data_IF_794867187944
#
_entry.id   IF_794867187944
#
_cell.length_a   1.000
_cell.length_b   1.000
_cell.length_c   1.000
_cell.angle_alpha   90.00
_cell.angle_beta   90.00
_cell.angle_gamma   90.00
#
_symmetry.space_group_name_H-M   'P 1'
#
loop_
_entity.id
_entity.type
_entity.pdbx_description
1 polymer ?
#
# COMPACT_ATOMS: atom_id res chain seq x y z
N UNK A 1 -27.87 -5.29 -10.94
CA UNK A 1 -27.91 -6.22 -9.99
C UNK A 1 -26.23 -6.22 -9.95
N UNK A 2 -25.55 -6.15 -9.25
CA UNK A 2 -23.93 -6.42 -8.97
C UNK A 2 -23.70 -8.12 -9.14
N UNK A 3 -22.91 -7.99 -10.15
CA UNK A 3 -22.45 -9.79 -10.27
C UNK A 3 -21.94 -10.17 -9.32
N UNK A 4 -21.93 -11.57 -8.77
CA UNK A 4 -21.46 -12.06 -7.21
C UNK A 4 -20.54 -13.30 -7.68
N UNK A 5 -19.33 -13.34 -7.11
CA UNK A 5 -18.41 -14.87 -6.95
C UNK A 5 -19.45 -15.76 -7.29
N UNK A 6 -20.63 -15.84 -6.75
CA UNK A 6 -21.51 -16.96 -6.85
C UNK A 6 -22.58 -17.20 -8.07
N UNK A 7 -22.47 -16.39 -8.94
CA UNK A 7 -22.88 -16.38 -10.36
C UNK A 7 -21.68 -16.63 -10.92
N UNK A 8 -20.40 -16.26 -10.68
CA UNK A 8 -19.70 -16.86 -11.49
C UNK A 8 -19.41 -18.20 -11.82
N UNK A 9 -19.22 -18.67 -10.14
CA UNK A 9 -19.02 -20.15 -9.71
C UNK A 9 -20.50 -20.97 -10.34
N UNK A 10 -21.59 -20.65 -10.23
CA UNK A 10 -23.08 -21.11 -10.67
C UNK A 10 -22.69 -21.51 -12.46
N UNK A 11 -22.13 -20.29 -13.17
CA UNK A 11 -22.08 -20.29 -14.73
C UNK A 11 -21.56 -21.55 -15.16
N UNK A 12 -19.77 -20.92 -14.33
CA UNK A 12 -18.68 -22.26 -14.49
C UNK A 12 -18.70 -23.20 -14.40
N UNK A 13 -19.89 -24.47 -13.25
CA UNK A 13 -19.88 -25.28 -12.57
C UNK A 13 -18.90 -25.70 -11.95
N UNK A 14 -18.99 -24.98 -10.61
CA UNK A 14 -17.43 -25.22 -10.09
C UNK A 14 -18.30 -24.39 -8.55
N UNK A 15 -17.20 -24.92 -7.31
CA UNK A 15 -17.41 -24.17 -5.74
C UNK A 15 -16.70 -22.68 -5.98
N UNK A 16 -17.83 -21.77 -4.95
CA UNK A 16 -17.07 -20.50 -4.90
C UNK A 16 -15.06 -20.70 -4.55
N UNK A 17 -15.05 -21.78 -3.85
CA UNK A 17 -14.11 -21.61 -3.13
C UNK A 17 -13.16 -21.86 -4.58
N UNK A 18 -13.04 -22.79 -5.58
CA UNK A 18 -12.16 -23.08 -6.71
C UNK A 18 -12.19 -21.90 -7.59
N UNK A 19 -13.45 -20.87 -7.66
CA UNK A 19 -13.39 -19.38 -8.45
C UNK A 19 -12.03 -18.70 -7.55
N UNK A 20 -12.16 -18.91 -6.60
CA UNK A 20 -11.48 -18.07 -5.40
C UNK A 20 -10.30 -18.53 -5.66
N UNK A 21 -9.74 -19.95 -5.69
CA UNK A 21 -8.51 -20.45 -6.21
C UNK A 21 -8.06 -20.23 -7.52
N UNK A 22 -8.87 -20.31 -8.53
CA UNK A 22 -8.15 -19.73 -9.53
C UNK A 22 -8.35 -18.29 -9.86
N UNK A 23 -8.85 -17.35 -9.49
CA UNK A 23 -8.18 -15.95 -9.60
C UNK A 23 -7.28 -15.59 -8.50
N UNK A 24 -6.72 -16.01 -7.45
CA UNK A 24 -5.49 -15.94 -6.21
C UNK A 24 -4.66 -16.83 -6.63
N UNK A 25 -5.16 -17.92 -7.68
CA UNK A 25 -3.89 -18.55 -7.91
C UNK A 25 -3.25 -19.16 -6.48
N UNK A 26 -3.98 -19.65 -5.44
CA UNK A 26 -3.59 -20.06 -4.25
C UNK A 26 -3.66 -21.53 -3.86
N UNK A 27 -4.13 -22.06 -5.08
CA UNK A 27 -3.97 -24.03 -5.11
C UNK A 27 -4.09 -24.18 -6.81
N UNK A 28 -4.02 -25.54 -6.94
CA UNK A 28 -3.43 -26.25 -8.15
C UNK A 28 -5.04 -25.93 -8.48
N UNK A 29 -5.66 -25.64 -9.59
CA UNK A 29 -6.89 -25.79 -10.52
C UNK A 29 -6.43 -26.13 -12.25
N UNK A 30 -7.04 -27.43 -12.33
CA UNK A 30 -6.83 -27.70 -13.68
C UNK A 30 -6.88 -26.87 -14.84
N UNK A 31 -6.16 -26.96 -16.15
CA UNK A 31 -6.22 -25.42 -16.90
C UNK A 31 -7.72 -25.65 -17.54
N UNK A 32 -8.06 -26.63 -17.57
CA UNK A 32 -9.35 -26.96 -18.29
C UNK A 32 -10.41 -26.24 -17.35
N UNK A 33 -10.41 -26.66 -15.68
CA UNK A 33 -11.58 -25.52 -15.15
C UNK A 33 -11.33 -23.95 -14.83
N UNK A 34 -9.69 -23.61 -15.19
CA UNK A 34 -9.75 -22.47 -14.98
C UNK A 34 -10.17 -20.89 -16.30
N UNK A 35 -9.89 -22.20 -17.24
CA UNK A 35 -10.47 -21.80 -18.73
C UNK A 35 -12.26 -21.60 -18.38
N UNK A 36 -12.90 -22.61 -18.13
CA UNK A 36 -14.52 -22.56 -17.72
C UNK A 36 -15.14 -21.52 -16.61
N UNK A 37 -13.91 -20.75 -15.64
CA UNK A 37 -14.07 -19.97 -14.78
C UNK A 37 -13.70 -18.74 -15.54
N UNK A 38 -12.78 -18.28 -16.73
CA UNK A 38 -12.49 -17.26 -16.95
C UNK A 38 -13.16 -16.62 -17.63
N UNK A 39 -13.90 -17.67 -18.23
CA UNK A 39 -15.19 -17.90 -19.57
C UNK A 39 -16.26 -16.81 -18.91
N UNK A 40 -16.75 -17.77 -17.56
CA UNK A 40 -17.47 -17.27 -16.58
C UNK A 40 -17.75 -15.74 -16.41
N UNK A 41 -16.10 -15.20 -16.11
CA UNK A 41 -16.08 -14.01 -15.67
C UNK A 41 -15.88 -12.92 -17.10
N UNK A 42 -15.40 -13.42 -17.72
CA UNK A 42 -15.85 -12.65 -19.48
C UNK A 42 -17.16 -12.42 -19.31
N UNK A 43 -17.82 -13.34 -19.53
CA UNK A 43 -19.71 -13.22 -19.81
C UNK A 43 -20.05 -12.44 -18.81
N UNK A 44 -20.33 -12.48 -17.71
CA UNK A 44 -20.69 -11.89 -16.58
C UNK A 44 -19.81 -10.42 -16.26
N UNK A 45 -19.09 -10.21 -16.76
CA UNK A 45 -18.43 -8.90 -16.43
C UNK A 45 -17.99 -8.88 -14.96
N UNK A 46 -17.82 -10.01 -14.39
CA UNK A 46 -17.18 -10.21 -13.16
C UNK A 46 -16.22 -9.56 -12.87
N UNK A 47 -16.21 -8.59 -12.28
CA UNK A 47 -14.78 -8.00 -11.37
C UNK A 47 -14.67 -8.11 -10.23
N UNK A 48 -13.49 -9.26 -9.47
CA UNK A 48 -13.11 -9.32 -8.19
C UNK A 48 -13.17 -8.11 -7.42
N UNK A 49 -13.94 -8.22 -6.15
CA UNK A 49 -13.56 -6.79 -5.24
C UNK A 49 -12.84 -7.07 -4.59
N UNK A 50 -11.94 -6.08 -4.81
CA UNK A 50 -10.70 -6.01 -3.91
C UNK A 50 -10.64 -5.60 -2.26
N UNK A 51 -11.79 -5.18 -2.19
CA UNK A 51 -12.46 -5.02 -0.73
C UNK A 51 -12.96 -6.60 0.06
N UNK A 52 -13.33 -7.13 0.01
CA UNK A 52 -13.29 -8.60 -0.49
C UNK A 52 -12.36 -9.35 0.17
N UNK A 53 -11.25 -9.10 -0.72
CA UNK A 53 -9.99 -9.90 -0.43
C UNK A 53 -9.09 -9.34 0.36
N UNK A 54 -8.99 -7.96 0.66
CA UNK A 54 -8.80 -6.91 1.58
C UNK A 54 -9.17 -7.56 3.02
N UNK A 55 -10.41 -7.60 3.01
CA UNK A 55 -10.71 -7.66 4.20
C UNK A 55 -10.78 -9.67 4.63
N UNK A 56 -10.76 -10.10 3.78
CA UNK A 56 -10.20 -11.83 4.40
C UNK A 56 -8.25 -11.88 4.75
N UNK A 57 -7.57 -11.18 3.79
CA UNK A 57 -6.48 -11.16 3.67
C UNK A 57 -5.53 -10.37 5.07
N UNK A 58 -6.27 -9.26 5.26
CA UNK A 58 -6.02 -8.47 6.24
C UNK A 58 -4.61 -7.46 5.34
N UNK A 59 -4.59 -7.52 4.28
CA UNK A 59 -3.69 -6.12 3.29
C UNK A 59 -4.77 -5.92 2.02
N UNK A 60 -4.09 -5.06 1.74
CA UNK A 60 -4.65 -3.81 0.89
C UNK A 60 -4.02 -4.22 -0.50
N UNK A 61 -2.60 -4.70 -0.06
CA UNK A 61 -1.76 -4.76 -1.42
C UNK A 61 -1.54 -3.21 -2.16
N UNK A 62 -1.33 -1.93 -0.99
CA UNK A 62 -1.47 -1.32 -1.70
C UNK A 62 -0.76 -0.13 -1.03
N UNK A 63 0.58 0.61 -1.20
CA UNK A 63 1.34 1.66 -0.48
C UNK A 63 0.97 3.25 -1.08
N UNK A 64 0.89 3.78 0.03
CA UNK A 64 0.82 5.21 -0.07
C UNK A 64 2.13 6.15 -0.13
N UNK A 65 2.42 7.05 -0.95
CA UNK A 65 3.63 8.00 -1.13
C UNK A 65 3.23 9.46 -1.09
N UNK A 66 3.24 10.43 -0.21
CA UNK A 66 2.88 11.66 0.19
C UNK A 66 4.26 12.31 -0.01
N UNK A 67 4.58 13.30 -1.62
CA UNK A 67 5.43 13.93 -2.06
C UNK A 67 5.11 15.55 -1.51
N UNK A 68 6.27 16.43 -1.98
CA UNK A 68 5.48 17.67 -1.89
C UNK A 68 5.35 18.27 -3.30
N UNK A 69 5.89 17.95 -3.89
CA UNK A 69 5.88 18.45 -5.31
C UNK A 69 6.43 17.31 -6.40
N UNK A 70 5.15 16.66 -6.93
CA UNK A 70 5.49 15.74 -8.30
C UNK A 70 5.91 15.83 -9.30
N UNK A 71 6.21 17.17 -9.35
CA UNK A 71 6.95 18.54 -10.79
C UNK A 71 8.12 18.01 -10.44
N UNK A 72 9.12 18.08 -8.99
CA UNK A 72 10.38 17.67 -8.86
C UNK A 72 10.81 16.67 -9.52
N UNK A 73 12.23 16.72 -10.37
CA UNK A 73 12.40 15.46 -10.73
C UNK A 73 13.55 14.48 -9.84
N UNK A 74 13.23 15.20 -8.68
CA UNK A 74 14.08 14.51 -7.23
C UNK A 74 13.02 13.18 -7.38
N UNK A 75 11.96 13.59 -6.75
CA UNK A 75 10.82 12.87 -6.57
C UNK A 75 10.01 12.17 -7.59
N UNK A 76 9.88 12.61 -8.62
CA UNK A 76 9.62 11.32 -9.81
C UNK A 76 10.10 10.65 -10.22
N UNK A 77 11.50 10.61 -9.91
CA UNK A 77 12.63 9.68 -9.92
C UNK A 77 12.36 8.65 -9.18
N UNK A 78 12.18 8.53 -7.65
CA UNK A 78 11.69 8.18 -6.59
C UNK A 78 10.83 7.68 -7.04
N UNK A 79 9.44 8.27 -7.22
CA UNK A 79 8.30 7.48 -7.26
C UNK A 79 8.76 6.40 -8.52
N UNK A 80 9.12 6.59 -9.37
CA UNK A 80 9.56 5.46 -10.64
C UNK A 80 10.18 4.60 -9.80
N UNK A 81 10.91 4.69 -8.86
CA UNK A 81 11.92 3.33 -8.43
C UNK A 81 11.11 2.78 -7.22
N UNK A 82 10.13 3.33 -6.63
CA UNK A 82 9.19 2.80 -5.81
C UNK A 82 7.90 1.77 -6.75
N UNK A 83 7.77 2.56 -7.48
CA UNK A 83 6.18 1.90 -8.10
C UNK A 83 7.05 0.42 -8.87
N UNK A 84 7.95 0.62 -9.07
CA UNK A 84 8.50 -0.57 -10.40
C UNK A 84 8.65 -1.46 -9.08
N UNK A 85 9.72 -0.83 -7.71
CA UNK A 85 10.20 -2.27 -6.79
C UNK A 85 8.55 -2.90 -6.30
N UNK A 86 7.63 -2.00 -6.00
CA UNK A 86 5.87 -2.67 -5.51
C UNK A 86 5.40 -3.29 -6.17
N UNK A 87 5.35 -2.83 -7.67
CA UNK A 87 4.57 -3.55 -8.82
C UNK A 87 5.73 -5.28 -9.25
N UNK A 88 6.55 -5.36 -8.86
CA UNK A 88 6.97 -6.24 -9.03
C UNK A 88 7.04 -7.18 -8.01
N UNK A 89 6.69 -6.77 -6.67
CA UNK A 89 5.68 -7.32 -5.15
C UNK A 89 4.53 -7.59 -4.88
N UNK A 90 4.01 -7.40 -6.05
CA UNK A 90 2.13 -7.97 -6.37
C UNK A 90 1.55 -6.25 -5.39
N UNK A 91 2.57 -4.99 -5.18
CA UNK A 91 1.80 -3.95 -4.62
C UNK A 91 1.49 -3.23 -5.87
N UNK A 92 -0.07 -2.31 -5.28
CA UNK A 92 -0.12 -0.58 -5.94
C UNK A 92 0.77 0.21 -5.13
N UNK A 93 0.97 1.72 -6.06
CA UNK A 93 1.50 2.69 -5.48
C UNK A 93 -0.08 3.86 -5.72
N UNK A 94 -0.48 4.51 -4.34
CA UNK A 94 -1.29 5.65 -4.61
C UNK A 94 -0.23 6.94 -4.15
N UNK A 95 -0.31 7.73 -5.15
CA UNK A 95 1.01 8.82 -4.84
C UNK A 95 -0.20 10.35 -4.51
N UNK A 96 0.08 11.02 -3.69
CA UNK A 96 -0.34 12.32 -2.91
C UNK A 96 0.66 13.35 -2.87
N UNK A 97 -0.23 14.56 -3.53
CA UNK A 97 0.94 15.68 -4.04
C UNK A 97 0.23 16.72 -2.78
N UNK A 98 1.18 16.87 -1.93
CA UNK A 98 0.77 18.45 -0.98
C UNK A 98 1.03 19.35 -1.54
N UNK A 99 1.84 19.92 -2.74
CA UNK A 99 2.39 20.95 -3.17
C UNK A 99 2.95 22.17 -2.04
N UNK A 100 3.65 21.70 -1.55
CA UNK A 100 4.21 21.92 0.11
C UNK A 100 3.20 22.33 1.11
N UNK A 101 1.99 21.78 1.18
CA UNK A 101 0.97 22.54 2.22
C UNK A 101 0.85 21.75 3.25
N UNK A 102 0.83 22.06 4.53
CA UNK A 102 0.99 20.64 5.68
C UNK A 102 -0.56 20.55 5.93
N UNK A 103 -1.41 21.08 5.34
CA UNK A 103 -2.95 21.25 5.49
C UNK A 103 -3.28 20.12 4.53
N UNK A 104 -2.60 20.26 3.64
CA UNK A 104 -2.74 19.16 2.79
C UNK A 104 -2.48 17.94 2.54
N UNK A 105 -0.80 17.94 3.61
CA UNK A 105 -0.26 16.89 3.66
C UNK A 105 -1.33 16.00 4.96
N UNK A 106 -1.88 16.26 5.68
CA UNK A 106 -2.49 15.90 7.09
C UNK A 106 -3.72 15.41 6.48
N UNK A 107 -4.59 16.09 5.56
CA UNK A 107 -5.54 15.58 4.78
C UNK A 107 -5.42 14.31 3.99
N UNK A 108 -4.06 14.45 3.51
CA UNK A 108 -4.13 12.96 2.47
C UNK A 108 -3.26 11.95 3.81
N UNK A 109 -2.55 12.08 4.52
CA UNK A 109 -2.29 11.24 5.75
C UNK A 109 -4.05 10.42 6.52
N UNK A 110 -4.55 11.53 6.76
CA UNK A 110 -5.95 11.11 7.06
C UNK A 110 -6.52 9.85 6.38
N UNK A 111 -6.54 10.43 5.22
CA UNK A 111 -7.83 9.29 3.62
C UNK A 111 -6.75 8.82 3.35
N UNK A 112 -5.86 8.53 3.87
CA UNK A 112 -4.79 7.22 2.88
C UNK A 112 -4.67 5.71 4.55
N UNK A 113 -4.64 6.39 5.27
CA UNK A 113 -3.94 5.87 6.69
C UNK A 113 -5.75 5.45 7.36
N UNK A 114 -6.73 5.51 6.69
CA UNK A 114 -8.45 4.97 6.98
C UNK A 114 -8.56 3.79 6.57
N UNK A 115 -7.61 3.66 6.32
CA UNK A 115 -7.71 2.14 5.25
C UNK A 115 -7.79 1.67 4.36
N UNK A 116 -7.44 2.90 3.47
CA UNK A 116 -7.10 2.43 1.88
C UNK A 116 -5.62 1.96 1.58
N UNK A 117 -4.29 2.01 2.48
CA UNK A 117 -3.23 1.78 2.11
C UNK A 117 -2.68 0.61 3.67
N UNK A 118 -1.45 0.01 3.54
CA UNK A 118 -1.32 -1.17 4.08
C UNK A 118 0.10 0.01 5.12
N UNK A 119 0.42 0.91 3.91
CA UNK A 119 2.30 1.63 5.04
C UNK A 119 1.94 2.98 4.00
N UNK A 120 3.07 3.29 4.52
CA UNK A 120 3.18 4.59 3.89
C UNK A 120 4.92 5.25 3.66
N UNK A 121 4.99 6.02 2.77
CA UNK A 121 6.08 6.65 2.27
C UNK A 121 5.83 8.30 2.58
N UNK A 122 6.60 9.14 3.03
CA UNK A 122 5.84 10.70 2.96
C UNK A 122 7.20 11.19 3.41
N UNK A 123 7.48 12.42 2.47
CA UNK A 123 8.57 13.75 2.41
C UNK A 123 7.67 14.81 2.82
N UNK A 124 7.40 14.53 4.33
CA UNK A 124 6.41 15.38 5.00
C UNK A 124 7.35 16.95 4.98
N UNK A 125 6.07 18.20 4.80
CA UNK A 125 6.34 19.32 4.82
C UNK A 125 6.19 19.74 5.66
N UNK A 126 5.32 19.30 7.20
CA UNK A 126 5.38 19.69 8.10
C UNK A 126 6.22 19.91 9.11
N UNK A 127 6.34 20.72 10.13
CA UNK A 127 7.96 21.13 10.87
C UNK A 127 7.43 20.58 12.12
N UNK A 128 6.35 20.68 12.76
CA UNK A 128 6.01 19.84 14.40
C UNK A 128 5.75 18.38 14.06
N UNK A 129 6.12 17.60 14.66
CA UNK A 129 6.23 16.57 14.63
C UNK A 129 4.83 16.01 15.48
N UNK A 130 4.54 16.45 16.49
CA UNK A 130 3.53 15.81 17.56
C UNK A 130 2.08 16.13 16.25
N UNK A 131 1.87 17.26 15.61
CA UNK A 131 0.88 17.11 14.29
C UNK A 131 1.06 16.09 13.62
N UNK A 132 2.26 15.67 12.95
CA UNK A 132 2.33 15.10 12.26
C UNK A 132 2.15 13.46 12.80
N UNK A 133 2.41 13.13 14.01
CA UNK A 133 2.35 11.90 14.96
C UNK A 133 0.77 12.02 15.41
N UNK A 134 0.31 12.54 15.90
CA UNK A 134 -1.30 12.63 16.25
C UNK A 134 -2.11 12.60 14.72
N UNK A 135 -1.83 12.73 13.70
CA UNK A 135 -2.78 12.51 12.20
C UNK A 135 -2.73 10.87 11.87
N UNK A 136 -1.35 9.89 12.75
CA UNK A 136 -0.82 9.36 12.46
C UNK A 136 -1.75 7.65 13.45
N UNK A 137 -2.63 6.59 12.47
CA UNK A 137 -2.93 5.81 13.66
C UNK A 137 -2.18 4.74 14.64
N UNK A 138 -2.01 4.89 15.63
CA UNK A 138 -0.88 4.12 16.64
C UNK A 138 -0.73 2.90 15.78
N UNK A 139 0.36 2.76 15.54
CA UNK A 139 1.48 1.25 15.03
C UNK A 139 1.32 1.25 13.39
N UNK A 140 0.95 2.37 12.87
CA UNK A 140 0.64 2.44 11.33
C UNK A 140 2.15 2.49 10.82
N UNK A 141 2.17 1.64 9.65
CA UNK A 141 3.23 1.78 8.91
C UNK A 141 4.00 2.89 8.59
N UNK A 142 4.62 3.60 8.91
CA UNK A 142 5.16 4.96 8.02
C UNK A 142 6.84 4.91 8.21
N UNK A 143 7.06 5.36 6.78
CA UNK A 143 8.32 5.75 6.57
C UNK A 143 8.86 7.26 5.85
N UNK A 144 9.78 7.85 6.61
CA UNK A 144 9.89 9.23 6.29
C UNK A 144 11.24 9.06 5.41
N UNK A 145 10.94 9.87 4.14
CA UNK A 145 12.02 10.26 3.07
C UNK A 145 12.32 11.72 3.05
N UNK A 146 13.68 11.73 2.97
CA UNK A 146 14.49 13.02 2.71
C UNK A 146 14.23 13.94 3.83
N UNK A 147 13.20 14.39 4.38
CA UNK A 147 12.90 15.28 5.09
C UNK A 147 12.51 14.19 6.54
N UNK A 148 13.31 14.94 7.73
CA UNK A 148 13.42 14.02 8.63
C UNK A 148 12.84 14.75 10.04
N UNK A 149 12.01 14.57 10.93
CA UNK A 149 11.86 15.44 12.57
C UNK A 149 12.59 15.25 13.05
N UNK A 150 13.24 15.96 13.82
CA UNK A 150 14.65 15.89 15.12
C UNK A 150 14.34 15.39 16.47
N UNK A 151 13.11 13.99 16.38
CA UNK A 151 12.61 13.80 16.97
C UNK A 151 13.31 12.21 17.63
N UNK A 152 13.40 12.40 18.53
CA UNK A 152 13.81 11.13 20.01
C UNK A 152 14.01 9.38 19.30
N UNK A 153 13.33 8.85 18.64
CA UNK A 153 12.53 7.76 18.23
C UNK A 153 12.24 7.20 16.76
N UNK A 154 13.24 8.25 15.78
CA UNK A 154 12.59 7.96 14.31
C UNK A 154 13.94 6.95 14.15
N UNK A 155 13.88 5.41 13.41
CA UNK A 155 14.68 4.73 13.08
C UNK A 155 15.28 5.71 11.82
N UNK A 156 16.59 5.90 11.55
CA UNK A 156 17.35 6.46 10.50
C UNK A 156 17.94 5.02 9.75
N UNK A 157 17.12 5.15 8.59
CA UNK A 157 17.75 4.16 7.10
C UNK A 157 18.56 5.02 6.21
N UNK A 158 20.20 4.97 6.75
CA UNK A 158 20.65 5.53 5.46
C UNK A 158 21.11 4.61 4.28
N UNK A 159 20.57 4.75 3.31
CA UNK A 159 21.66 4.20 2.39
C UNK A 159 23.05 4.54 1.70
N UNK A 160 24.09 3.80 1.71
CA UNK A 160 24.94 4.26 1.15
C UNK A 160 25.27 4.50 0.03
N UNK A 161 24.25 4.65 -0.66
CA UNK A 161 24.30 4.47 -2.59
C UNK A 161 23.24 6.30 -2.93
N UNK A 162 22.63 6.74 -1.99
CA UNK A 162 21.51 7.97 -2.38
C UNK A 162 21.59 8.54 -0.79
N UNK A 163 22.04 9.63 -0.78
CA UNK A 163 22.32 10.45 0.22
C UNK A 163 20.75 11.43 0.18
N UNK A 164 19.85 10.60 0.41
CA UNK A 164 18.68 11.51 1.70
C UNK A 164 18.70 10.02 2.66
N UNK A 165 18.08 10.99 3.85
CA UNK A 165 17.85 10.17 4.92
C UNK A 165 16.55 10.20 4.79
N UNK A 166 16.48 8.15 4.63
CA UNK A 166 14.96 7.83 5.01
C UNK A 166 15.06 7.12 6.55
N UNK A 167 13.73 7.64 6.87
CA UNK A 167 13.87 7.33 8.23
C UNK A 167 12.76 6.36 8.76
N UNK A 168 12.40 5.34 9.08
CA UNK A 168 11.53 4.36 9.40
C UNK A 168 10.84 4.76 10.54
N UNK A 169 9.85 5.46 10.80
CA UNK A 169 8.66 5.46 11.65
C UNK A 169 8.11 4.29 12.39
N UNK A 170 8.40 3.55 13.61
CA UNK A 170 7.10 2.94 14.09
C UNK A 170 6.54 3.98 15.24
N UNK A 171 5.57 4.23 14.69
CA UNK A 171 4.31 5.18 15.84
C UNK A 171 4.53 4.56 17.56
N UNK A 172 4.32 5.32 18.12
CA UNK A 172 4.26 5.12 19.20
C UNK A 172 4.10 3.53 20.28
N UNK A 173 4.72 2.78 19.62
CA UNK A 173 4.62 1.38 20.57
C UNK A 173 5.98 1.47 21.68
N UNK A 174 5.88 1.77 22.65
CA UNK A 174 6.85 1.42 23.34
C UNK A 174 7.62 -0.01 23.51
N UNK A 175 9.26 0.41 22.97
CA UNK A 175 10.49 -0.62 22.79
C UNK A 175 10.73 -0.48 21.38
N UNK A 176 11.97 0.04 21.48
CA UNK A 176 12.53 -0.32 19.88
C UNK A 176 13.04 -1.47 20.20
N UNK A 177 12.68 -2.29 19.13
CA UNK A 177 13.14 -3.74 18.42
C UNK A 177 14.78 -3.09 17.52
N UNK A 178 15.70 -3.30 18.52
CA UNK A 178 17.46 -3.25 17.79
C UNK A 178 17.38 -4.62 17.20
N UNK A 179 17.27 -4.16 15.69
CA UNK A 179 17.39 -5.62 14.58
C UNK A 179 18.84 -5.08 14.05
N UNK A 180 20.19 -5.27 14.88
CA UNK A 180 21.29 -5.75 14.06
C UNK A 180 21.02 -6.54 12.92
N UNK A 181 21.40 -5.63 12.01
CA UNK A 181 21.22 -6.15 10.19
C UNK A 181 22.70 -6.97 10.50
N UNK A 182 22.49 -8.20 9.56
CA UNK A 182 24.02 -8.61 8.92
C UNK A 182 23.57 -8.22 7.37
#
# INVERSE_FOLDING_TARGET
MKVTISDVARLAGVSTATVSHTINNTRYVSDETKERVYQAIRELGYTPDASARSFRTGKKQTVGFIVPDISNKFFGTMIEAVENYLSEHGYHLIIANTKEDADREETSLRLLTAGLVDGILVASTMEDFNRFDATIPAGFPVVLVDRTFEARNILRCVSPIFSPSIAVYAGSLGKARSGSAL
#
